data_IF_444614767009
#
_entry.id   IF_444614767009
#
_cell.length_a   1.000
_cell.length_b   1.000
_cell.length_c   1.000
_cell.angle_alpha   90.00
_cell.angle_beta   90.00
_cell.angle_gamma   90.00
#
_symmetry.space_group_name_H-M   'P 1'
#
loop_
_entity.id
_entity.type
_entity.pdbx_description
1 polymer ?
#
# COMPACT_ATOMS: atom_id res chain seq x y z
N UNK A 1 -39.30 14.81 2.73
CA UNK A 1 -38.04 14.28 1.92
C UNK A 1 -36.75 15.45 1.83
N UNK A 2 -37.36 16.50 1.20
CA UNK A 2 -36.52 17.51 1.12
C UNK A 2 -35.62 17.75 2.68
N UNK A 3 -36.71 18.24 3.64
CA UNK A 3 -36.23 18.28 4.78
C UNK A 3 -35.35 17.43 5.74
N UNK A 4 -35.65 16.21 5.51
CA UNK A 4 -35.11 15.28 6.19
C UNK A 4 -33.57 15.07 5.24
N UNK A 5 -33.23 15.42 4.32
CA UNK A 5 -32.11 15.98 3.74
C UNK A 5 -31.52 17.06 4.36
N UNK A 6 -32.23 18.27 4.20
CA UNK A 6 -31.63 19.36 5.07
C UNK A 6 -31.26 19.43 6.19
N UNK A 7 -32.03 18.36 7.21
CA UNK A 7 -31.66 18.09 8.88
C UNK A 7 -30.54 17.34 8.54
N UNK A 8 -30.03 16.29 7.72
CA UNK A 8 -28.88 15.63 7.31
C UNK A 8 -27.61 16.48 7.34
N UNK A 9 -27.75 17.06 6.33
CA UNK A 9 -26.82 18.43 5.92
C UNK A 9 -26.59 19.42 6.98
N UNK A 10 -27.35 19.20 8.38
CA UNK A 10 -26.57 20.20 9.15
C UNK A 10 -26.29 19.95 10.32
N UNK A 11 -26.51 18.74 10.40
CA UNK A 11 -26.00 17.54 11.72
C UNK A 11 -24.51 17.53 11.59
N UNK A 12 -24.16 17.00 9.88
CA UNK A 12 -22.95 16.51 9.97
C UNK A 12 -21.84 17.67 9.64
N UNK A 13 -22.70 19.03 9.84
CA UNK A 13 -21.77 20.25 10.22
C UNK A 13 -21.02 20.69 12.01
N UNK A 14 -21.75 19.96 12.52
CA UNK A 14 -20.91 19.91 13.92
C UNK A 14 -19.69 19.32 14.42
N UNK A 15 -19.12 18.70 13.21
CA UNK A 15 -17.62 18.17 13.85
C UNK A 15 -16.65 18.29 12.17
N UNK A 16 -16.24 19.49 12.76
CA UNK A 16 -15.04 19.78 11.92
C UNK A 16 -14.19 19.25 12.29
N UNK A 17 -13.81 17.66 12.44
CA UNK A 17 -13.14 16.82 12.99
C UNK A 17 -11.94 16.79 11.74
N UNK A 18 -10.81 15.88 13.06
CA UNK A 18 -9.37 15.36 12.21
C UNK A 18 -9.93 14.37 10.57
N UNK A 19 -11.39 13.95 10.97
CA UNK A 19 -11.95 13.03 9.49
C UNK A 19 -12.16 14.01 8.33
N UNK A 20 -12.62 15.28 8.69
CA UNK A 20 -12.57 16.41 7.47
C UNK A 20 -11.69 16.40 6.65
N UNK A 21 -10.55 16.83 7.60
CA UNK A 21 -9.47 17.53 7.21
C UNK A 21 -8.63 16.72 5.97
N UNK A 22 -8.98 15.30 6.44
CA UNK A 22 -8.44 14.23 5.92
C UNK A 22 -8.93 13.85 4.18
N UNK A 23 -10.57 14.28 4.70
CA UNK A 23 -11.63 14.30 3.48
C UNK A 23 -11.44 15.57 2.35
N UNK A 24 -10.99 16.50 2.89
CA UNK A 24 -10.68 17.81 2.46
C UNK A 24 -9.09 17.74 1.86
N UNK A 25 -8.38 16.77 2.15
CA UNK A 25 -6.63 16.53 1.35
C UNK A 25 -7.45 15.57 0.00
N UNK A 26 -7.81 14.60 0.54
CA UNK A 26 -8.20 13.62 -0.37
C UNK A 26 -8.96 14.42 -1.93
N UNK A 27 -9.79 15.70 -1.43
CA UNK A 27 -10.47 16.34 -3.04
C UNK A 27 -9.36 17.58 -3.50
N UNK A 28 -8.45 17.88 -2.30
CA UNK A 28 -7.97 19.66 -2.71
C UNK A 28 -6.71 18.86 -3.75
N UNK A 29 -6.68 19.35 -5.28
CA UNK A 29 -6.47 19.13 -6.24
C UNK A 29 -4.84 20.27 -6.55
N UNK A 30 -5.02 21.63 -5.50
CA UNK A 30 -4.04 22.06 -5.20
C UNK A 30 -2.42 21.36 -5.03
N UNK A 31 -2.43 20.29 -4.70
CA UNK A 31 -0.77 19.52 -4.46
C UNK A 31 -0.76 19.26 -5.61
N UNK A 32 -1.54 19.01 -6.57
CA UNK A 32 -1.15 17.86 -7.70
C UNK A 32 0.29 17.82 -8.53
N UNK A 33 0.42 19.03 -8.79
CA UNK A 33 1.43 19.69 -9.45
C UNK A 33 2.59 19.10 -8.75
N UNK A 34 3.05 19.49 -7.36
CA UNK A 34 4.23 19.10 -6.77
C UNK A 34 4.61 17.50 -6.33
N UNK A 35 3.48 16.73 -5.92
CA UNK A 35 3.16 15.84 -6.17
C UNK A 35 3.39 14.59 -7.55
N UNK A 36 2.87 14.90 -8.64
CA UNK A 36 3.23 14.77 -9.89
C UNK A 36 4.84 15.29 -10.14
N UNK A 37 5.22 15.78 -10.04
CA UNK A 37 6.93 15.83 -10.20
C UNK A 37 7.46 15.05 -8.84
N UNK A 38 7.36 14.48 -7.92
CA UNK A 38 8.17 14.17 -7.17
C UNK A 38 7.90 12.64 -6.89
N UNK A 39 6.31 12.17 -7.18
CA UNK A 39 6.26 10.97 -7.59
C UNK A 39 6.77 10.31 -8.51
N UNK A 40 7.14 10.96 -9.80
CA UNK A 40 7.78 11.19 -10.96
C UNK A 40 9.17 11.17 -10.59
N UNK A 41 10.00 11.62 -9.67
CA UNK A 41 11.38 11.57 -9.62
C UNK A 41 11.62 10.42 -8.53
N UNK A 42 10.58 9.77 -7.81
CA UNK A 42 10.84 8.79 -7.06
C UNK A 42 10.53 7.45 -7.71
N UNK A 43 10.14 7.42 -9.12
CA UNK A 43 9.71 6.29 -9.78
C UNK A 43 10.99 6.23 -10.89
N UNK A 44 11.42 7.57 -11.24
CA UNK A 44 12.72 7.35 -12.31
C UNK A 44 13.84 7.17 -11.27
N UNK A 45 14.20 7.60 -10.26
CA UNK A 45 15.32 7.25 -9.38
C UNK A 45 15.44 5.53 -8.66
N UNK A 46 14.14 5.28 -8.26
CA UNK A 46 13.85 3.90 -7.76
C UNK A 46 13.09 2.97 -8.82
N UNK A 47 14.19 2.51 -10.21
CA UNK A 47 13.87 1.86 -11.43
C UNK A 47 13.26 0.13 -10.89
N UNK A 48 12.80 -0.07 -11.01
CA UNK A 48 12.16 -1.44 -11.30
C UNK A 48 13.41 -2.15 -11.28
N UNK A 49 13.43 -3.29 -10.14
CA UNK A 49 13.87 -4.51 -9.68
C UNK A 49 13.97 -4.37 -8.40
N UNK A 50 15.49 -4.97 -7.67
CA UNK A 50 15.68 -5.97 -6.82
C UNK A 50 15.65 -5.00 -5.81
N UNK A 51 16.10 -3.73 -5.48
CA UNK A 51 15.77 -2.57 -4.77
C UNK A 51 14.27 -2.38 -4.66
N UNK A 52 13.65 -1.77 -5.17
CA UNK A 52 12.50 -1.67 -5.23
C UNK A 52 11.47 -2.34 -5.09
N UNK A 53 11.41 -3.72 -5.37
CA UNK A 53 11.07 -5.30 -4.83
C UNK A 53 11.44 -5.21 -3.46
N UNK A 54 12.39 -4.99 -2.76
CA UNK A 54 12.73 -4.93 -1.39
C UNK A 54 12.55 -3.97 -0.67
N UNK A 55 11.90 -2.74 -1.20
CA UNK A 55 11.78 -0.99 -0.28
C UNK A 55 9.96 -1.13 -0.15
N UNK A 56 9.71 -2.27 -1.51
CA UNK A 56 7.82 -2.63 -1.40
C UNK A 56 7.58 -3.71 -0.56
N UNK A 57 8.62 -4.81 -0.06
CA UNK A 57 8.63 -5.35 1.15
C UNK A 57 8.20 -7.09 -0.25
N UNK A 58 8.32 -7.02 -1.19
CA UNK A 58 7.70 -8.12 -1.98
C UNK A 58 8.56 -9.16 -1.60
N UNK A 59 9.52 -9.61 -0.63
CA UNK A 59 10.23 -10.95 -0.41
C UNK A 59 9.89 -11.14 1.01
N UNK A 60 9.45 -10.22 1.51
CA UNK A 60 8.53 -10.42 2.61
C UNK A 60 7.01 -10.63 2.89
N UNK A 61 6.75 -10.55 1.85
CA UNK A 61 5.07 -10.74 1.83
C UNK A 61 4.17 -9.76 2.56
N UNK A 62 4.96 -8.46 2.65
CA UNK A 62 4.14 -7.40 3.42
C UNK A 62 4.89 -5.78 2.90
N UNK A 63 3.84 -5.06 3.07
CA UNK A 63 4.66 -3.44 2.88
C UNK A 63 5.46 -3.33 4.40
N UNK A 64 6.89 -3.01 3.53
CA UNK A 64 8.06 -2.87 4.76
C UNK A 64 8.06 -1.15 5.34
N UNK A 65 7.34 -0.50 4.95
CA UNK A 65 7.11 0.76 5.53
C UNK A 65 6.54 1.08 7.12
N UNK A 66 5.02 0.08 7.31
CA UNK A 66 4.46 -0.07 8.57
C UNK A 66 5.21 -0.61 9.52
N UNK A 67 6.27 -1.35 9.41
CA UNK A 67 6.64 -2.29 10.75
C UNK A 67 7.88 -1.48 10.63
N UNK A 68 8.67 -0.59 9.92
CA UNK A 68 9.94 0.20 10.08
C UNK A 68 9.36 1.01 10.66
N UNK A 69 8.02 1.92 10.63
CA UNK A 69 7.84 3.27 11.36
C UNK A 69 7.34 2.63 12.86
N UNK A 70 6.93 1.83 12.99
CA UNK A 70 6.83 1.42 14.63
C UNK A 70 7.97 1.38 15.46
N UNK A 71 9.55 1.07 14.73
CA UNK A 71 10.44 1.46 15.33
C UNK A 71 11.02 3.04 15.39
N UNK A 72 10.78 4.13 14.58
CA UNK A 72 11.20 4.90 14.85
C UNK A 72 10.43 5.46 16.30
N UNK A 73 9.12 5.40 16.05
CA UNK A 73 7.60 5.83 16.76
C UNK A 73 8.34 4.94 18.03
N UNK A 74 8.53 4.28 18.44
CA UNK A 74 8.63 3.28 19.14
C UNK A 74 9.79 4.07 20.53
N UNK A 75 11.10 4.17 19.57
CA UNK A 75 12.12 5.17 20.26
C UNK A 75 11.61 6.34 20.48
N UNK A 76 10.99 7.34 19.67
CA UNK A 76 10.63 8.23 20.15
C UNK A 76 9.70 8.59 21.27
N UNK A 77 8.93 7.74 21.24
CA UNK A 77 7.93 7.77 22.64
C UNK A 77 8.67 7.36 24.12
N UNK A 78 9.44 6.30 23.92
CA UNK A 78 9.82 5.73 24.86
C UNK A 78 11.37 6.69 25.13
N UNK A 79 12.08 7.60 24.57
CA UNK A 79 12.81 9.06 24.69
C UNK A 79 11.32 9.91 25.58
N UNK A 80 10.09 10.03 25.13
CA UNK A 80 9.07 10.82 26.21
C UNK A 80 8.97 10.49 27.39
N UNK A 81 9.15 8.64 27.12
CA UNK A 81 8.83 8.21 28.90
C UNK A 81 10.22 8.50 29.42
N UNK A 82 11.04 8.48 29.41
CA UNK A 82 12.56 8.57 29.70
C UNK A 82 12.39 10.19 30.45
N UNK A 83 11.75 11.39 29.39
CA UNK A 83 12.27 12.36 29.70
C UNK A 83 11.64 12.49 30.93
N UNK A 84 9.94 12.02 31.00
CA UNK A 84 9.17 12.55 32.02
C UNK A 84 9.43 11.85 33.60
N UNK A 85 10.22 10.53 33.72
CA UNK A 85 10.50 9.72 34.63
C UNK A 85 11.90 10.37 35.20
N UNK A 86 12.39 11.59 34.35
CA UNK A 86 13.90 12.26 34.65
C UNK A 86 14.81 10.91 34.69
N UNK A 87 14.52 9.80 34.11
CA UNK A 87 15.67 8.63 33.37
C UNK A 87 17.47 9.44 33.10
N UNK A 88 18.28 8.39 33.01
CA UNK A 88 19.30 8.79 32.17
C UNK A 88 19.14 9.12 31.12
N UNK A 89 19.50 10.65 31.29
CA UNK A 89 19.35 11.10 29.37
C UNK A 89 20.76 10.64 28.18
N UNK A 90 21.57 9.93 28.76
CA UNK A 90 21.98 8.98 27.68
C UNK A 90 21.84 8.00 26.48
N UNK A 91 20.32 7.31 27.78
CA UNK A 91 19.28 6.25 26.83
C UNK A 91 18.43 7.16 26.51
N UNK A 92 17.90 7.96 26.78
CA UNK A 92 17.15 9.23 25.94
C UNK A 92 17.59 9.53 24.43
N UNK A 93 18.90 9.77 24.64
CA UNK A 93 20.09 10.10 23.65
C UNK A 93 20.10 9.21 22.01
N UNK A 94 20.48 7.92 22.88
CA UNK A 94 20.32 6.90 22.27
C UNK A 94 19.00 6.43 21.62
N UNK A 95 17.89 6.22 21.81
CA UNK A 95 16.49 6.23 21.38
C UNK A 95 16.53 7.14 20.23
N UNK A 96 16.35 8.82 20.57
CA UNK A 96 16.72 9.23 19.52
C UNK A 96 17.29 9.29 18.25
N UNK A 97 18.66 8.70 18.63
CA UNK A 97 19.44 8.14 17.64
C UNK A 97 19.31 7.16 16.68
N UNK A 98 18.81 6.27 17.65
CA UNK A 98 18.19 4.91 17.06
C UNK A 98 16.85 5.24 16.37
N UNK A 99 15.92 5.78 16.50
CA UNK A 99 14.91 6.49 15.86
C UNK A 99 14.91 7.22 15.08
N UNK A 100 15.92 8.17 14.49
CA UNK A 100 16.44 9.36 13.84
C UNK A 100 17.16 8.36 12.21
N UNK A 101 17.78 7.11 12.85
CA UNK A 101 18.74 6.34 12.49
C UNK A 101 17.35 5.40 11.33
N UNK A 102 16.61 4.79 12.26
CA UNK A 102 15.84 4.08 11.43
C UNK A 102 14.63 4.56 10.67
N UNK A 103 14.30 5.72 10.56
CA UNK A 103 13.86 6.92 10.15
C UNK A 103 14.42 7.01 8.27
N UNK A 104 15.30 6.71 7.95
CA UNK A 104 15.88 6.76 6.75
C UNK A 104 15.13 5.56 5.68
N UNK A 105 15.67 4.39 6.25
CA UNK A 105 14.91 3.22 5.53
C UNK A 105 13.45 3.47 5.89
N UNK A 106 12.94 3.55 6.70
CA UNK A 106 11.40 3.87 6.40
C UNK A 106 11.13 4.82 5.84
N UNK A 107 11.56 5.91 5.79
CA UNK A 107 11.33 7.16 4.65
C UNK A 107 11.15 6.61 2.92
N UNK A 108 12.56 5.69 2.95
CA UNK A 108 12.69 5.31 1.54
C UNK A 108 11.64 4.43 1.27
N UNK A 109 11.16 3.19 2.05
CA UNK A 109 10.10 2.31 1.80
C UNK A 109 8.86 3.34 1.63
N UNK A 110 8.50 4.11 2.54
CA UNK A 110 7.08 4.85 2.25
C UNK A 110 7.06 5.82 0.76
N UNK A 111 8.32 6.47 0.40
CA UNK A 111 8.19 7.15 -0.66
C UNK A 111 8.33 6.15 -1.58
N UNK A 112 8.75 4.96 -1.96
CA UNK A 112 8.33 3.94 -3.13
C UNK A 112 6.97 3.67 -2.91
N UNK A 113 6.55 3.31 -2.00
CA UNK A 113 5.19 2.54 -1.85
C UNK A 113 4.24 4.05 -2.23
N UNK A 114 4.19 5.20 -1.74
CA UNK A 114 3.29 6.47 -2.09
C UNK A 114 4.07 6.77 -3.64
N UNK A 115 4.45 7.01 -4.23
CA UNK A 115 4.76 7.10 -5.50
C UNK A 115 3.76 5.82 -6.63
N UNK A 116 3.72 4.86 -6.44
CA UNK A 116 2.37 4.17 -6.58
C UNK A 116 1.07 4.01 -6.22
N UNK A 117 0.64 4.91 -5.49
CA UNK A 117 -0.67 5.15 -5.40
C UNK A 117 -1.81 5.74 -6.01
N UNK A 118 -2.78 5.54 -5.88
CA UNK A 118 -3.42 6.66 -6.72
C UNK A 118 -3.45 7.95 -6.36
N UNK A 119 -4.14 8.56 -6.94
CA UNK A 119 -3.90 10.71 -6.67
C UNK A 119 -4.73 11.15 -5.25
N UNK A 120 -5.41 10.52 -5.34
CA UNK A 120 -6.55 10.81 -3.78
C UNK A 120 -5.48 10.57 -2.34
N UNK A 121 -4.93 9.36 -2.20
CA UNK A 121 -4.33 8.49 -1.46
C UNK A 121 -3.13 9.48 -1.45
N UNK A 122 -2.04 9.32 -2.67
CA UNK A 122 -1.36 10.27 -2.76
C UNK A 122 -1.14 11.86 -1.98
N UNK A 123 -2.79 12.43 -2.00
CA UNK A 123 -2.55 14.17 -2.01
C UNK A 123 -2.98 13.44 -0.10
N UNK A 124 -3.13 12.67 0.60
CA UNK A 124 -3.13 12.44 1.83
C UNK A 124 -1.63 11.91 2.59
N UNK A 125 -0.96 11.19 1.52
CA UNK A 125 0.15 10.89 1.97
C UNK A 125 1.39 11.59 1.72
N UNK A 126 1.27 12.59 0.87
CA UNK A 126 1.93 14.02 0.89
C UNK A 126 1.86 14.91 2.15
N UNK A 127 0.89 15.06 2.57
CA UNK A 127 0.85 15.97 3.83
C UNK A 127 1.01 15.28 5.07
N UNK A 128 1.25 13.87 4.75
CA UNK A 128 1.52 12.49 5.63
C UNK A 128 3.45 12.92 6.18
N UNK A 129 3.54 12.77 4.78
CA UNK A 129 5.46 13.03 4.58
C UNK A 129 5.99 14.64 4.96
N UNK A 130 5.26 15.27 5.18
CA UNK A 130 5.35 16.81 5.27
C UNK A 130 5.45 17.09 6.99
N UNK A 131 3.99 16.00 7.42
CA UNK A 131 4.42 16.02 8.81
C UNK A 131 5.17 15.50 9.24
N UNK A 132 5.71 14.35 8.61
CA UNK A 132 6.85 13.30 9.56
C UNK A 132 8.03 14.02 9.51
N UNK A 133 8.35 14.99 7.99
CA UNK A 133 9.70 15.22 7.65
C UNK A 133 9.57 16.66 9.09
N UNK A 134 8.77 17.23 9.32
CA UNK A 134 8.86 18.54 10.58
C UNK A 134 9.63 17.96 11.73
N UNK A 135 8.01 16.61 12.19
CA UNK A 135 8.80 15.74 13.31
C UNK A 135 10.02 15.33 13.25
N UNK A 136 10.82 15.08 12.33
CA UNK A 136 12.10 14.46 11.93
C UNK A 136 13.13 15.76 12.56
N UNK A 137 12.76 16.75 11.73
CA UNK A 137 13.70 17.78 12.35
C UNK A 137 13.57 18.45 13.40
N UNK A 138 11.95 18.76 14.21
CA UNK A 138 12.31 18.66 15.86
C UNK A 138 13.09 17.89 16.57
N UNK A 139 12.76 15.99 15.89
CA UNK A 139 13.68 15.22 16.78
C UNK A 139 15.58 15.56 16.61
N UNK A 140 15.83 15.57 15.28
CA UNK A 140 16.93 15.93 15.38
C UNK A 140 17.87 17.15 15.90
N UNK A 141 17.01 18.53 16.10
CA UNK A 141 16.98 19.46 16.94
C UNK A 141 17.06 19.38 18.39
N UNK A 142 16.35 18.37 18.71
CA UNK A 142 15.91 17.92 20.40
C UNK A 142 17.38 16.97 20.45
N UNK A 143 18.24 15.99 19.38
CA UNK A 143 19.47 15.24 19.87
C UNK A 143 20.47 16.64 19.90
N UNK A 144 20.26 17.56 19.09
CA UNK A 144 21.78 18.27 18.62
C UNK A 144 21.58 19.60 19.76
N UNK A 145 20.00 19.76 20.97
CA UNK A 145 20.44 20.47 22.14
C UNK A 145 20.72 19.47 22.90
N UNK A 146 20.37 18.29 23.38
CA UNK A 146 20.84 17.13 24.68
C UNK A 146 22.50 17.36 24.35
N UNK A 147 23.38 17.11 23.19
CA UNK A 147 24.31 17.22 23.15
C UNK A 147 24.86 18.07 23.50
N UNK A 148 24.35 19.43 23.25
CA UNK A 148 24.99 20.48 23.54
C UNK A 148 24.73 20.76 24.97
N UNK A 149 24.63 20.20 25.81
CA UNK A 149 23.97 20.25 27.18
C UNK A 149 22.12 20.97 27.60
N UNK A 150 21.67 21.45 26.72
CA UNK A 150 20.73 21.51 26.87
C UNK A 150 19.49 20.69 27.05
N UNK A 151 19.36 20.08 27.98
CA UNK A 151 18.08 19.12 28.19
C UNK A 151 16.85 19.14 28.04
N UNK A 152 16.74 20.90 28.82
CA UNK A 152 15.42 21.59 28.66
C UNK A 152 14.72 21.98 27.14
N UNK A 153 15.22 22.18 26.31
CA UNK A 153 15.14 22.76 25.05
C UNK A 153 15.01 21.10 24.10
N UNK A 154 15.80 20.25 24.61
CA UNK A 154 15.92 18.60 24.25
C UNK A 154 14.27 18.19 24.42
N UNK A 155 13.63 18.06 25.67
CA UNK A 155 12.48 17.48 26.28
C UNK A 155 11.35 18.04 25.56
N UNK A 156 11.44 19.62 25.26
CA UNK A 156 10.34 20.60 24.49
C UNK A 156 10.28 20.25 23.02
N UNK A 157 11.19 20.27 22.21
CA UNK A 157 11.03 19.68 21.09
C UNK A 157 11.45 18.43 20.78
N UNK A 158 11.36 17.49 21.40
CA UNK A 158 10.42 15.94 21.46
C UNK A 158 9.22 16.48 21.90
N UNK A 159 8.51 17.05 22.96
CA UNK A 159 7.27 16.70 22.72
C UNK A 159 6.53 17.79 21.36
N UNK A 160 7.43 18.35 21.25
CA UNK A 160 6.58 19.13 19.90
C UNK A 160 7.04 18.09 18.72
N UNK A 161 8.02 17.46 18.09
CA UNK A 161 8.55 16.23 17.34
C UNK A 161 7.21 15.10 17.40
N UNK A 162 6.99 14.91 18.72
CA UNK A 162 5.62 13.86 18.83
C UNK A 162 4.75 14.46 18.59
N UNK A 163 3.91 15.65 18.90
CA UNK A 163 2.76 16.73 18.23
C UNK A 163 2.61 16.34 16.96
N UNK A 164 3.45 17.04 16.55
CA UNK A 164 3.41 16.87 15.02
C UNK A 164 3.92 15.62 14.43
N UNK A 165 4.04 14.82 14.84
CA UNK A 165 4.41 13.40 14.33
C UNK A 165 2.81 12.48 14.79
N UNK A 166 2.07 13.19 15.28
CA UNK A 166 0.71 12.65 16.04
C UNK A 166 0.13 12.68 14.80
N UNK A 167 -0.11 13.81 14.14
CA UNK A 167 -0.90 14.13 12.85
C UNK A 167 -0.30 13.44 11.86
N UNK A 168 1.43 13.20 11.56
CA UNK A 168 1.59 12.30 10.71
C UNK A 168 0.83 10.74 10.82
N UNK A 169 0.79 10.43 12.22
CA UNK A 169 0.32 9.18 12.52
C UNK A 169 -0.89 8.89 12.04
N UNK A 170 -1.72 9.71 12.55
CA UNK A 170 -3.30 10.07 12.24
C UNK A 170 -3.30 10.08 10.42
N UNK A 171 -2.75 10.31 9.71
CA UNK A 171 -2.74 10.66 8.72
C UNK A 171 -2.29 9.23 7.75
N UNK A 172 -1.49 8.36 8.33
CA UNK A 172 -0.97 7.12 7.83
C UNK A 172 -1.96 5.86 8.33
N UNK A 173 -2.50 6.16 9.32
CA UNK A 173 -3.74 5.10 10.09
C UNK A 173 -4.98 5.90 9.27
N UNK A 174 -5.40 7.02 8.66
CA UNK A 174 -6.45 6.91 7.45
C UNK A 174 -5.83 6.41 5.91
N UNK A 175 -4.87 6.59 5.72
CA UNK A 175 -3.82 5.95 4.35
C UNK A 175 -4.14 4.49 4.44
N UNK A 176 -4.22 3.64 5.69
CA UNK A 176 -4.00 1.98 5.95
C UNK A 176 -5.25 2.03 5.99
N UNK A 177 -5.86 2.18 6.95
CA UNK A 177 -7.57 1.59 7.18
C UNK A 177 -8.77 2.11 6.52
N UNK A 178 -8.60 3.68 6.17
CA UNK A 178 -9.59 4.09 5.21
C UNK A 178 -9.42 3.95 3.75
N UNK A 179 -8.42 4.69 3.78
CA UNK A 179 -8.36 3.98 1.77
C UNK A 179 -7.16 2.89 1.93
N UNK A 180 -7.62 2.40 2.45
CA UNK A 180 -6.56 0.70 2.21
C UNK A 180 -5.36 0.74 1.30
N UNK A 181 -4.86 1.50 1.30
CA UNK A 181 -3.22 2.00 0.70
C UNK A 181 -2.13 0.85 1.63
N UNK A 182 -1.58 0.52 1.24
CA UNK A 182 -1.22 -0.91 1.23
C UNK A 182 -1.59 -2.39 1.74
N UNK A 183 -2.79 -2.30 1.91
CA UNK A 183 -3.52 -3.63 1.85
C UNK A 183 -3.69 -4.37 0.59
N UNK A 184 -3.75 -5.83 1.16
CA UNK A 184 -4.15 -6.66 -0.30
C UNK A 184 -5.76 -6.39 -0.82
N UNK A 185 -5.93 -5.84 -1.71
CA UNK A 185 -7.18 -5.67 -2.83
C UNK A 185 -7.77 -6.95 -3.13
N UNK A 186 -7.21 -8.12 -2.84
CA UNK A 186 -7.52 -9.14 -3.67
C UNK A 186 -8.18 -10.36 -2.74
N UNK A 187 -7.90 -10.25 -1.47
CA UNK A 187 -7.81 -11.03 -0.54
C UNK A 187 -9.55 -12.28 -0.22
N UNK A 188 -10.80 -11.41 -0.75
CA UNK A 188 -11.76 -12.09 -0.82
C UNK A 188 -12.15 -12.92 -1.79
N UNK A 189 -11.39 -12.90 -2.88
CA UNK A 189 -11.76 -12.90 -4.44
C UNK A 189 -12.42 -14.76 -4.55
N UNK A 190 -11.33 -15.63 -3.87
CA UNK A 190 -11.77 -17.17 -3.75
C UNK A 190 -13.53 -17.23 -2.53
N UNK A 191 -13.24 -16.17 -1.36
CA UNK A 191 -14.46 -16.85 -0.81
C UNK A 191 -15.79 -16.15 -1.63
N UNK A 192 -15.77 -15.64 -2.44
CA UNK A 192 -17.20 -15.32 -3.17
C UNK A 192 -17.15 -15.97 -4.03
N UNK A 193 -16.68 -17.19 -4.33
CA UNK A 193 -17.05 -17.86 -5.15
C UNK A 193 -17.47 -19.49 -4.03
N UNK A 194 -18.52 -20.20 -4.50
CA UNK A 194 -18.88 -21.37 -3.59
C UNK A 194 -17.91 -22.10 -3.64
N UNK A 195 -17.47 -23.18 -3.42
CA UNK A 195 -16.54 -24.57 -3.58
C UNK A 195 -17.06 -25.77 -4.36
N UNK A 196 -16.60 -25.71 -5.01
CA UNK A 196 -16.89 -27.11 -6.67
C UNK A 196 -16.14 -26.41 -7.62
N UNK A 197 -16.94 -26.84 -9.05
CA UNK A 197 -16.34 -26.70 -10.18
C UNK A 197 -17.37 -25.96 -10.64
N UNK A 198 -17.47 -24.82 -11.27
CA UNK A 198 -18.42 -24.37 -11.70
C UNK A 198 -18.05 -23.92 -13.68
N UNK A 199 -19.31 -23.67 -14.27
CA UNK A 199 -19.04 -23.35 -15.43
C UNK A 199 -18.35 -22.31 -15.84
N UNK A 200 -17.48 -21.88 -16.71
CA UNK A 200 -17.26 -20.59 -17.08
C UNK A 200 -17.75 -19.81 -18.26
N UNK A 201 -17.15 -20.62 -19.77
CA UNK A 201 -17.14 -20.30 -20.64
C UNK A 201 -16.84 -21.95 -22.14
N UNK A 202 -17.03 -21.48 -23.07
CA UNK A 202 -16.41 -22.33 -24.06
C UNK A 202 -14.71 -22.03 -24.22
N UNK A 203 -13.93 -23.16 -24.27
CA UNK A 203 -12.38 -23.11 -24.86
C UNK A 203 -12.59 -22.54 -26.68
N UNK A 204 -13.71 -22.76 -27.55
CA UNK A 204 -13.88 -22.11 -28.73
C UNK A 204 -14.27 -20.27 -28.23
N UNK A 205 -14.91 -19.77 -27.23
CA UNK A 205 -14.97 -18.68 -27.06
C UNK A 205 -13.61 -17.42 -26.40
N UNK A 206 -12.48 -18.34 -26.71
CA UNK A 206 -11.30 -17.91 -25.77
C UNK A 206 -10.60 -17.71 -26.97
N UNK A 207 -9.77 -16.37 -27.51
CA UNK A 207 -8.52 -16.18 -27.88
C UNK A 207 -7.24 -16.98 -27.62
N UNK A 208 -6.31 -17.32 -28.42
CA UNK A 208 -5.41 -17.97 -27.69
C UNK A 208 -4.28 -17.18 -27.58
N UNK A 209 -3.32 -17.08 -26.55
CA UNK A 209 -2.09 -16.27 -26.46
C UNK A 209 -2.32 -15.05 -25.62
N UNK A 210 -4.16 -14.65 -25.61
CA UNK A 210 -4.67 -13.21 -25.45
C UNK A 210 -5.50 -13.72 -24.01
N UNK A 211 -4.76 -12.56 -22.69
CA UNK A 211 -5.52 -12.65 -21.96
C UNK A 211 -7.43 -12.23 -21.73
N UNK A 212 -8.16 -12.32 -21.47
CA UNK A 212 -9.79 -11.61 -21.24
C UNK A 212 -10.18 -12.16 -20.27
N UNK A 213 -10.87 -11.33 -19.30
CA UNK A 213 -11.77 -11.28 -18.61
C UNK A 213 -13.52 -11.86 -19.12
N UNK A 214 -13.45 -13.05 -17.83
CA UNK A 214 -14.47 -14.29 -17.92
C UNK A 214 -15.38 -13.83 -16.15
N UNK A 215 -16.78 -13.51 -16.35
CA UNK A 215 -17.56 -13.32 -15.14
C UNK A 215 -18.10 -14.91 -14.45
N UNK A 216 -18.10 -14.95 -12.93
CA UNK A 216 -18.23 -16.05 -12.37
C UNK A 216 -19.06 -15.41 -11.46
N UNK A 217 -20.03 -15.20 -11.33
CA UNK A 217 -21.39 -14.64 -10.37
C UNK A 217 -20.39 -13.23 -10.32
N UNK A 218 -20.16 -12.61 -9.10
CA UNK A 218 -20.14 -11.62 -8.74
C UNK A 218 -18.53 -11.00 -8.92
N UNK A 219 -17.58 -12.02 -9.23
CA UNK A 219 -16.50 -11.96 -9.85
C UNK A 219 -15.83 -11.73 -10.73
N UNK A 220 -14.76 -10.88 -11.29
CA UNK A 220 -14.16 -11.09 -12.59
C UNK A 220 -12.74 -12.13 -12.63
N UNK A 221 -12.65 -13.13 -13.83
CA UNK A 221 -12.02 -13.80 -13.65
C UNK A 221 -10.67 -13.20 -14.95
N UNK A 222 -9.32 -13.41 -14.72
CA UNK A 222 -8.24 -13.21 -15.88
C UNK A 222 -8.33 -15.25 -16.50
N UNK A 223 -8.63 -14.68 -17.57
CA UNK A 223 -8.66 -16.23 -18.38
C UNK A 223 -7.40 -16.11 -19.85
N UNK A 224 -6.44 -16.94 -19.37
CA UNK A 224 -5.69 -16.68 -20.47
C UNK A 224 -5.87 -18.76 -20.70
N UNK A 225 -5.93 -18.42 -22.51
CA UNK A 225 -5.41 -19.72 -23.41
C UNK A 225 -4.44 -20.05 -23.61
N UNK A 226 -3.92 -21.22 -23.73
CA UNK A 226 -2.46 -21.64 -24.03
C UNK A 226 -2.58 -23.04 -25.06
N UNK A 227 -1.45 -23.38 -25.09
CA UNK A 227 -1.49 -24.75 -26.23
C UNK A 227 -2.22 -25.62 -25.38
N UNK A 228 -1.15 -25.37 -24.01
CA UNK A 228 -1.64 -26.76 -22.89
C UNK A 228 -2.74 -26.68 -22.18
N UNK A 229 -3.45 -25.73 -22.05
CA UNK A 229 -4.80 -25.83 -21.25
C UNK A 229 -5.32 -24.00 -21.04
N UNK A 230 -5.99 -23.67 -20.21
CA UNK A 230 -6.24 -22.58 -19.47
C UNK A 230 -5.57 -22.56 -18.49
N UNK A 231 -5.15 -20.80 -18.03
CA UNK A 231 -4.81 -20.28 -16.71
C UNK A 231 -6.15 -19.45 -16.12
N UNK A 232 -6.28 -19.36 -15.15
CA UNK A 232 -7.29 -18.67 -14.51
C UNK A 232 -6.67 -18.12 -12.82
N UNK A 233 -6.95 -16.74 -12.94
CA UNK A 233 -6.50 -16.07 -11.95
C UNK A 233 -8.00 -15.47 -11.60
N UNK A 234 -7.58 -14.52 -10.39
CA UNK A 234 -8.46 -13.59 -10.02
C UNK A 234 -8.54 -12.09 -11.22
N UNK A 235 -8.96 -11.74 -11.31
CA UNK A 235 -8.74 -10.16 -12.58
C UNK A 235 -8.56 -9.25 -11.78
N UNK A 236 -7.90 -9.53 -10.67
CA UNK A 236 -7.90 -7.70 -9.65
C UNK A 236 -6.61 -8.12 -9.19
N UNK A 237 -6.03 -7.12 -9.26
CA UNK A 237 -4.38 -7.28 -8.88
C UNK A 237 -4.48 -6.72 -7.29
N UNK A 238 -3.72 -7.50 -6.67
CA UNK A 238 -4.15 -7.37 -4.94
C UNK A 238 -3.57 -5.85 -4.71
N UNK A 239 -2.70 -5.42 -5.29
CA UNK A 239 -1.77 -3.83 -5.04
C UNK A 239 -3.06 -2.91 -4.80
N UNK A 240 -3.74 -2.49 -5.78
CA UNK A 240 -5.23 -1.14 -6.05
C UNK A 240 -6.23 -2.04 -7.07
N UNK A 241 -6.35 -3.30 -7.02
CA UNK A 241 -7.14 -3.82 -7.61
C UNK A 241 -7.22 -3.46 -9.31
N UNK A 242 -6.46 -3.18 -9.87
CA UNK A 242 -5.89 -2.84 -11.17
C UNK A 242 -6.58 -4.24 -12.15
N UNK A 243 -7.38 -4.26 -13.60
CA UNK A 243 -7.67 -5.36 -14.05
C UNK A 243 -6.42 -6.16 -14.52
N UNK A 244 -6.13 -7.18 -14.37
CA UNK A 244 -4.97 -8.05 -14.77
C UNK A 244 -5.21 -8.06 -16.56
N UNK A 245 -6.43 -8.70 -16.56
CA UNK A 245 -6.42 -8.77 -18.08
C UNK A 245 -6.08 -7.68 -19.59
N UNK A 246 -5.88 -6.38 -18.81
CA UNK A 246 -5.37 -5.28 -19.48
C UNK A 246 -4.00 -5.54 -19.32
N UNK A 247 -3.22 -6.52 -18.70
CA UNK A 247 -1.97 -6.32 -18.09
C UNK A 247 -1.13 -7.11 -19.56
N UNK A 248 0.06 -6.50 -19.15
CA UNK A 248 0.87 -7.36 -20.55
C UNK A 248 1.31 -8.97 -20.03
N UNK A 249 1.34 -9.48 -21.08
CA UNK A 249 2.01 -10.64 -20.52
C UNK A 249 3.67 -10.82 -21.30
N UNK A 250 4.87 -11.41 -20.31
CA UNK A 250 5.92 -11.21 -19.97
C UNK A 250 6.46 -12.87 -19.84
N UNK A 251 8.00 -13.14 -20.39
CA UNK A 251 8.41 -14.24 -20.18
C UNK A 251 9.82 -13.81 -19.44
N UNK A 252 10.09 -13.78 -18.02
CA UNK A 252 11.21 -13.80 -17.35
C UNK A 252 11.82 -14.97 -16.56
N UNK A 253 12.66 -14.75 -16.88
CA UNK A 253 13.69 -16.33 -16.42
C UNK A 253 13.03 -17.67 -16.61
N UNK A 254 12.24 -17.91 -17.89
CA UNK A 254 11.75 -18.84 -18.37
C UNK A 254 10.25 -19.14 -17.76
N UNK A 255 9.70 -18.20 -17.02
CA UNK A 255 8.38 -18.02 -16.20
C UNK A 255 7.86 -17.39 -16.77
N UNK A 256 5.98 -17.53 -17.40
CA UNK A 256 5.37 -16.87 -17.84
C UNK A 256 4.71 -15.99 -16.44
N UNK A 257 4.72 -14.41 -17.24
CA UNK A 257 3.79 -13.68 -16.13
C UNK A 257 3.08 -12.99 -16.68
N UNK A 258 2.22 -11.81 -15.79
CA UNK A 258 1.40 -11.29 -16.02
C UNK A 258 2.05 -9.41 -15.29
N UNK A 259 2.00 -8.59 -16.14
CA UNK A 259 1.84 -7.15 -15.61
C UNK A 259 1.03 -6.57 -15.49
N UNK A 260 0.61 -5.71 -14.24
CA UNK A 260 -0.52 -4.81 -14.33
C UNK A 260 -0.28 -3.65 -14.67
N UNK A 261 -1.63 -3.58 -15.40
CA UNK A 261 -1.45 -2.08 -16.60
C UNK A 261 -1.31 -0.58 -15.72
N UNK A 262 -1.92 -0.87 -13.99
CA UNK A 262 -2.00 0.17 -13.28
C UNK A 262 -0.31 0.74 -12.67
N UNK A 263 0.49 -0.10 -12.23
CA UNK A 263 1.85 0.69 -11.53
C UNK A 263 2.68 -0.76 -11.54
N UNK A 264 2.49 -1.87 -12.28
CA UNK A 264 3.59 -2.83 -12.65
C UNK A 264 3.77 -3.75 -11.79
N UNK A 265 2.59 -4.36 -10.86
CA UNK A 265 3.10 -5.54 -10.38
C UNK A 265 2.87 -6.45 -11.55
N UNK A 266 3.74 -7.20 -11.13
CA UNK A 266 4.50 -8.50 -12.06
C UNK A 266 3.93 -9.36 -11.07
N UNK A 267 3.08 -10.44 -11.61
CA UNK A 267 2.59 -11.89 -10.94
C UNK A 267 3.02 -13.35 -11.80
N UNK A 268 3.26 -14.30 -11.39
CA UNK A 268 3.28 -15.31 -12.38
C UNK A 268 2.36 -16.09 -12.39
N UNK A 269 1.97 -16.79 -13.61
CA UNK A 269 1.04 -17.28 -14.05
C UNK A 269 0.65 -19.10 -13.40
N UNK A 270 1.77 -19.03 -12.86
CA UNK A 270 1.34 -20.70 -12.53
C UNK A 270 0.82 -20.81 -11.57
N UNK A 271 1.13 -19.92 -10.04
CA UNK A 271 0.82 -19.73 -8.94
C UNK A 271 0.14 -18.18 -8.33
N UNK A 272 0.03 -17.65 -8.91
CA UNK A 272 -0.34 -16.45 -8.95
C UNK A 272 0.81 -15.39 -8.17
N UNK A 273 2.25 -16.18 -7.40
CA UNK A 273 3.03 -14.94 -6.80
C UNK A 273 3.61 -13.98 -7.48
N UNK A 274 3.72 -12.80 -6.76
CA UNK A 274 4.17 -11.71 -6.98
C UNK A 274 5.73 -12.31 -7.17
N UNK A 275 6.31 -11.63 -8.33
CA UNK A 275 7.40 -11.50 -8.89
C UNK A 275 8.15 -10.00 -8.75
N UNK A 276 7.48 -8.96 -8.72
CA UNK A 276 8.17 -8.14 -8.94
C UNK A 276 6.58 -7.07 -8.27
N UNK A 277 6.85 -6.32 -7.09
CA UNK A 277 6.02 -4.91 -6.50
C UNK A 277 5.43 -4.05 -7.47
N UNK A 278 4.81 -3.22 -7.13
CA UNK A 278 4.24 -2.85 -5.95
C UNK A 278 3.46 -3.82 -4.96
N UNK A 279 2.51 -4.46 -5.52
CA UNK A 279 1.98 -5.92 -4.60
C UNK A 279 3.36 -6.43 -4.23
N UNK A 280 2.55 -6.83 -2.94
CA UNK A 280 3.22 -7.91 -1.60
C UNK A 280 2.55 -9.23 -1.73
N UNK A 281 0.95 -9.19 -2.39
CA UNK A 281 0.05 -10.66 -2.07
C UNK A 281 0.26 -10.99 -3.06
N UNK A 282 -0.22 -12.43 -3.68
CA UNK A 282 -0.33 -12.65 -4.42
C UNK A 282 -1.35 -12.91 -5.01
N UNK A 283 -1.91 -12.62 -6.76
CA UNK A 283 -3.07 -12.68 -6.93
C UNK A 283 -3.62 -14.18 -7.13
N UNK A 284 -5.02 -14.27 -6.65
CA UNK A 284 -5.79 -15.90 -6.46
C UNK A 284 -5.89 -16.50 -7.60
N UNK A 285 -5.59 -17.90 -7.28
CA UNK A 285 -5.79 -18.28 -8.78
C UNK A 285 -6.89 -19.71 -8.25
N UNK A 286 -6.85 -20.10 -9.51
CA UNK A 286 -8.36 -20.72 -9.68
C UNK A 286 -7.37 -21.78 -10.47
N UNK A 287 -8.15 -23.18 -9.71
CA UNK A 287 -7.91 -24.39 -10.42
C UNK A 287 -8.63 -24.57 -11.89
N UNK A 288 -8.35 -24.83 -12.66
CA UNK A 288 -9.34 -25.53 -14.38
C UNK A 288 -8.89 -26.81 -14.73
N UNK A 289 -10.06 -26.80 -15.47
CA UNK A 289 -10.44 -27.82 -16.36
C UNK A 289 -11.16 -27.77 -17.72
N UNK A 290 -11.08 -28.80 -18.50
CA UNK A 290 -12.22 -28.48 -20.04
C UNK A 290 -12.71 -30.04 -19.82
N UNK A 291 -13.72 -29.78 -20.13
CA UNK A 291 -14.64 -30.89 -20.19
C UNK A 291 -14.66 -31.90 -21.85
N UNK A 292 -15.45 -32.55 -21.87
CA UNK A 292 -15.65 -33.16 -23.21
C UNK A 292 -16.10 -32.51 -24.41
N UNK A 293 -17.23 -31.84 -23.72
CA UNK A 293 -18.22 -30.87 -24.83
C UNK A 293 -17.27 -29.23 -24.48
N UNK A 294 -15.66 -28.99 -24.42
CA UNK A 294 -15.42 -27.98 -24.61
C UNK A 294 -15.53 -26.98 -23.16
N UNK A 295 -16.25 -26.91 -22.20
CA UNK A 295 -16.55 -26.42 -21.32
C UNK A 295 -15.64 -26.17 -20.25
N UNK A 296 -14.98 -25.19 -20.04
CA UNK A 296 -14.06 -25.09 -18.83
C UNK A 296 -14.78 -24.31 -17.38
N UNK A 297 -14.33 -25.48 -16.79
CA UNK A 297 -15.12 -25.36 -15.23
C UNK A 297 -13.52 -24.93 -14.41
N UNK A 298 -13.47 -24.25 -13.39
CA UNK A 298 -13.36 -23.46 -12.78
C UNK A 298 -13.39 -23.89 -11.41
N UNK A 299 -12.32 -24.00 -10.27
CA UNK A 299 -12.57 -23.86 -8.71
C UNK A 299 -11.92 -22.72 -7.88
N UNK A 300 -12.24 -22.43 -6.65
CA UNK A 300 -10.67 -21.60 -5.91
C UNK A 300 -9.94 -22.72 -5.64
N UNK A 301 -8.38 -22.32 -6.01
CA UNK A 301 -7.42 -22.91 -5.33
C UNK A 301 -7.38 -22.89 -3.54
N UNK A 302 -7.26 -23.62 -3.31
CA UNK A 302 -7.59 -23.86 -1.78
C UNK A 302 -6.08 -24.05 -1.20
N UNK A 303 -5.14 -22.79 -1.08
CA UNK A 303 -4.11 -22.73 -0.69
C UNK A 303 -3.63 -22.23 0.73
#
# INVERSE_FOLDING_TARGET
MKEIVRAKRRHLRRFAGPVDLADRLERSKAMDRPIRVLAKAVRDRIRPGRLRDWLHGVPTGKPLHPPLATVSLGCWMSTAVLDWTNADPRAARLLLATGLGSALPTAAAGLTDWSSLHREQQRVGFVHMLANMTALGFFSASLVARLRGNERAGKALTVAGLSVGGLGAYLGGNLAYRQAAGANHAPQVTHLVPLGWHDLCLVKDLPKGRPVSRRLGYIQLFVLRHNEGVTVLADRCSHLAGPLHQGRLVVENGEACVVCPWHGSTFRLADGSVKHGPATAPAPTFESRIRSDGTIQVRPSLT
#
